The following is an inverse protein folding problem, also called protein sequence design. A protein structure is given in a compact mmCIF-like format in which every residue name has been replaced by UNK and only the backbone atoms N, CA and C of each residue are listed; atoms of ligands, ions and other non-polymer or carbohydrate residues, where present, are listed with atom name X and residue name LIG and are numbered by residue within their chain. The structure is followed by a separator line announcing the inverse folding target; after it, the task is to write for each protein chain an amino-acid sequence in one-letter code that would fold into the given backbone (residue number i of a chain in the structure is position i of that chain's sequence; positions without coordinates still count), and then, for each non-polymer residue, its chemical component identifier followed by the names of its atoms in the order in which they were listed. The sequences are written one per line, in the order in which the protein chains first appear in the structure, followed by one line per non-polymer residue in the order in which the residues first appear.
data_IF_395843983931
#
_entry.id   IF_395843983931
#
_cell.length_a   1.000
_cell.length_b   1.000
_cell.length_c   1.000
_cell.angle_alpha   90.00
_cell.angle_beta   90.00
_cell.angle_gamma   90.00
#
_symmetry.space_group_name_H-M   'P 1'
#
loop_
_entity.id
_entity.type
_entity.pdbx_description
1 polymer ?
#
# COMPACT_ATOMS: atom_id res chain seq x y z
N UNK A 1 20.90 -14.25 -3.16
CA UNK A 1 20.08 -13.21 -2.36
C UNK A 1 18.94 -12.50 -3.05
N UNK A 2 17.60 -12.80 -2.81
CA UNK A 2 16.71 -12.09 -3.26
C UNK A 2 16.41 -10.46 -3.30
N UNK A 3 16.85 -9.91 -4.06
CA UNK A 3 16.95 -8.07 -4.06
C UNK A 3 16.03 -8.02 -2.74
N UNK A 4 15.94 -6.68 -1.85
CA UNK A 4 15.33 -5.97 -1.23
C UNK A 4 14.67 -5.41 -2.22
N UNK A 5 13.03 -5.30 -2.35
CA UNK A 5 12.17 -4.41 -2.89
C UNK A 5 12.23 -2.92 -2.05
N UNK A 6 12.71 -3.07 -0.51
CA UNK A 6 13.01 -1.57 -0.69
C UNK A 6 13.84 -0.44 -1.10
N UNK A 7 15.22 -1.62 -0.82
CA UNK A 7 16.39 -1.24 -1.82
C UNK A 7 16.17 -0.91 -3.44
N UNK A 8 15.31 -1.73 -4.00
CA UNK A 8 14.89 -1.08 -5.15
C UNK A 8 14.10 0.36 -5.55
N UNK A 9 13.13 0.65 -4.23
CA UNK A 9 12.73 1.90 -4.12
C UNK A 9 13.49 2.78 -3.99
N UNK A 10 14.48 2.87 -3.11
CA UNK A 10 15.38 4.21 -2.73
C UNK A 10 16.43 4.55 -3.46
N UNK A 11 17.25 3.06 -4.14
CA UNK A 11 17.96 3.42 -5.35
C UNK A 11 17.48 4.30 -6.58
N UNK A 12 15.96 3.52 -6.49
CA UNK A 12 15.26 4.71 -8.08
C UNK A 12 15.15 5.89 -7.14
N UNK A 13 14.47 6.11 -6.40
CA UNK A 13 14.40 7.63 -5.58
C UNK A 13 15.55 8.10 -5.76
N UNK A 14 16.37 7.48 -5.48
CA UNK A 14 17.73 8.25 -5.30
C UNK A 14 18.44 9.05 -7.01
N UNK A 15 18.40 8.32 -8.30
CA UNK A 15 18.15 8.50 -9.29
C UNK A 15 17.03 9.80 -9.84
N UNK A 16 16.28 9.93 -8.90
CA UNK A 16 15.04 10.90 -9.61
C UNK A 16 13.88 10.24 -10.32
N UNK A 17 14.34 9.06 -10.47
CA UNK A 17 13.12 7.87 -11.12
C UNK A 17 11.83 7.56 -10.27
N UNK A 18 10.62 7.83 -11.01
CA UNK A 18 9.48 7.16 -10.76
C UNK A 18 9.09 6.01 -10.79
N UNK A 19 8.54 5.40 -9.84
CA UNK A 19 8.16 3.58 -10.20
C UNK A 19 6.67 3.57 -10.09
N UNK A 20 6.16 2.40 -10.60
CA UNK A 20 4.29 2.59 -10.48
C UNK A 20 4.10 1.12 -10.02
N UNK A 21 3.33 1.02 -9.43
CA UNK A 21 2.58 -0.02 -8.54
C UNK A 21 1.51 -0.41 -9.03
N UNK A 22 0.51 -1.27 -9.74
CA UNK A 22 -0.76 -1.47 -9.62
C UNK A 22 -1.27 -2.70 -8.87
N UNK A 23 -2.16 -2.07 -8.09
CA UNK A 23 -2.93 -2.66 -7.41
C UNK A 23 -4.32 -3.52 -7.57
N UNK A 24 -4.22 -4.82 -7.21
CA UNK A 24 -5.13 -5.60 -7.63
C UNK A 24 -5.86 -5.82 -5.79
N UNK A 25 -7.35 -5.96 -6.24
CA UNK A 25 -8.36 -6.60 -5.50
C UNK A 25 -8.70 -8.27 -5.96
N UNK A 26 -8.02 -8.90 -4.83
CA UNK A 26 -8.68 -10.36 -4.96
C UNK A 26 -9.66 -10.77 -5.39
N UNK A 27 -10.71 -9.72 -5.17
CA UNK A 27 -12.60 -9.91 -5.11
C UNK A 27 -12.82 -9.35 -7.03
N UNK A 28 -12.20 -8.48 -7.34
CA UNK A 28 -12.06 -8.11 -8.56
C UNK A 28 -11.49 -8.69 -10.14
N UNK A 29 -10.51 -9.76 -9.47
CA UNK A 29 -10.17 -10.61 -9.86
C UNK A 29 -10.06 -11.89 -10.23
N UNK A 30 -10.98 -11.88 -10.96
CA UNK A 30 -11.76 -13.73 -11.24
C UNK A 30 -11.67 -13.64 -12.78
N UNK A 31 -11.89 -15.58 -13.12
CA UNK A 31 -12.29 -15.54 -14.50
C UNK A 31 -11.91 -14.79 -15.79
N UNK A 32 -12.34 -14.38 -16.77
CA UNK A 32 -12.22 -13.52 -18.06
C UNK A 32 -10.77 -12.36 -17.75
N UNK A 33 -11.82 -11.76 -16.37
CA UNK A 33 -11.06 -10.51 -15.98
C UNK A 33 -9.53 -10.49 -15.40
N UNK A 34 -9.59 -11.68 -14.85
CA UNK A 34 -8.14 -11.77 -14.07
C UNK A 34 -7.06 -12.45 -15.61
N UNK A 35 -7.25 -13.25 -16.41
CA UNK A 35 -6.68 -13.53 -18.23
C UNK A 35 -6.62 -11.97 -18.89
N UNK A 36 -7.44 -10.98 -18.70
CA UNK A 36 -7.09 -9.63 -19.35
C UNK A 36 -6.29 -8.50 -18.48
N UNK A 37 -6.28 -8.59 -17.43
CA UNK A 37 -5.28 -8.37 -16.38
C UNK A 37 -3.90 -8.77 -16.52
N UNK A 38 -3.96 -10.06 -16.65
CA UNK A 38 -2.44 -10.37 -16.38
C UNK A 38 -1.80 -10.30 -18.08
N UNK A 39 -2.81 -10.31 -18.93
CA UNK A 39 -2.15 -9.78 -20.00
C UNK A 39 -1.86 -8.36 -20.70
N UNK A 40 -2.54 -7.21 -19.80
CA UNK A 40 -2.16 -6.22 -19.64
C UNK A 40 -0.66 -6.14 -19.01
N UNK A 41 -0.74 -6.50 -18.10
CA UNK A 41 0.43 -6.42 -17.01
C UNK A 41 1.72 -7.21 -18.05
N UNK A 42 1.52 -7.78 -19.25
CA UNK A 42 2.81 -8.78 -19.87
C UNK A 42 3.22 -7.77 -20.49
N UNK A 43 2.43 -6.88 -21.14
CA UNK A 43 2.10 -6.00 -22.42
C UNK A 43 2.98 -4.83 -21.75
N UNK A 44 2.54 -4.25 -20.26
CA UNK A 44 3.02 -3.35 -19.30
C UNK A 44 3.19 -3.38 -17.79
N UNK A 45 4.56 -4.16 -18.27
CA UNK A 45 4.68 -4.53 -17.03
C UNK A 45 4.98 -3.25 -16.00
N UNK A 46 4.58 -2.72 -14.82
CA UNK A 46 4.36 -2.08 -14.10
C UNK A 46 5.94 -2.43 -13.30
N UNK A 47 6.31 -1.90 -12.01
CA UNK A 47 7.54 -2.11 -11.27
C UNK A 47 7.10 -3.20 -10.17
N UNK A 48 5.89 -2.84 -9.41
CA UNK A 48 5.33 -3.70 -8.56
C UNK A 48 4.30 -3.93 -8.68
N UNK A 49 3.22 -5.20 -8.60
CA UNK A 49 1.75 -5.69 -8.28
C UNK A 49 2.01 -5.75 -6.57
N UNK A 50 0.44 -4.93 -6.36
CA UNK A 50 0.31 -5.19 -5.40
C UNK A 50 -1.06 -5.71 -5.08
N UNK A 51 -0.78 -6.33 -3.69
CA UNK A 51 -2.21 -7.33 -3.83
C UNK A 51 -3.32 -7.66 -2.67
N UNK A 52 -3.80 -6.74 -2.61
CA UNK A 52 -4.63 -6.33 -1.34
C UNK A 52 -6.29 -5.85 -1.75
N UNK A 53 -7.07 -4.96 -0.74
CA UNK A 53 -8.27 -4.39 -0.39
C UNK A 53 -8.59 -4.47 1.26
N UNK A 54 -9.38 -3.18 1.42
CA UNK A 54 -10.09 -2.95 2.46
C UNK A 54 -10.76 -4.14 3.29
N UNK A 55 -11.68 -5.11 2.36
CA UNK A 55 -11.85 -6.20 2.46
C UNK A 55 -12.72 -6.93 1.55
N UNK A 56 -12.21 -8.47 1.41
CA UNK A 56 -11.94 -9.51 0.77
C UNK A 56 -12.59 -10.38 0.99
N UNK A 57 -13.21 -11.36 0.27
CA UNK A 57 -13.46 -12.67 0.41
C UNK A 57 -12.71 -13.64 0.03
N UNK A 58 -12.02 -13.46 -1.24
CA UNK A 58 -11.14 -14.22 -1.82
C UNK A 58 -9.64 -14.88 -1.41
N UNK A 59 -9.72 -15.33 -1.45
CA UNK A 59 -7.63 -16.20 -1.11
C UNK A 59 -6.98 -14.98 -2.33
N UNK A 60 -6.20 -14.47 -1.32
CA UNK A 60 -5.14 -14.11 -1.98
C UNK A 60 -4.24 -15.13 -2.56
N UNK A 61 -3.89 -15.90 -2.09
CA UNK A 61 -3.07 -17.31 -2.07
C UNK A 61 -3.26 -17.25 -3.99
N UNK A 62 -4.49 -17.78 -3.90
CA UNK A 62 -5.11 -18.04 -5.67
C UNK A 62 -4.19 -16.78 -6.33
N UNK A 63 -5.01 -15.50 -6.32
CA UNK A 63 -4.45 -14.84 -6.91
C UNK A 63 -2.84 -14.82 -7.10
N UNK A 64 -1.99 -14.31 -6.11
CA UNK A 64 -0.69 -14.41 -5.73
C UNK A 64 0.07 -15.53 -6.55
N UNK A 65 -0.16 -16.79 -6.58
CA UNK A 65 0.09 -17.87 -7.45
C UNK A 65 0.29 -17.79 -8.77
N UNK A 66 -0.88 -17.39 -9.35
CA UNK A 66 -1.07 -17.12 -10.80
C UNK A 66 -0.21 -15.77 -11.48
N UNK A 67 -0.40 -14.79 -10.00
CA UNK A 67 0.82 -13.58 -10.79
C UNK A 67 2.05 -14.29 -11.02
N UNK A 68 2.76 -14.99 -9.97
CA UNK A 68 3.84 -15.26 -9.82
C UNK A 68 4.48 -16.55 -10.94
N UNK A 69 3.39 -16.66 -11.21
CA UNK A 69 3.63 -18.14 -12.34
C UNK A 69 3.47 -17.47 -13.76
N UNK A 70 3.13 -16.23 -13.72
CA UNK A 70 2.15 -15.72 -15.21
C UNK A 70 3.77 -14.21 -15.36
N UNK A 71 3.91 -13.48 -14.40
CA UNK A 71 4.59 -12.25 -14.78
C UNK A 71 5.87 -12.38 -13.56
N UNK A 72 7.21 -11.73 -14.57
CA UNK A 72 8.19 -11.73 -13.52
C UNK A 72 8.47 -10.37 -12.86
N UNK A 73 6.74 -9.49 -12.36
CA UNK A 73 7.22 -8.49 -11.54
C UNK A 73 7.42 -8.62 -9.74
N UNK A 74 7.66 -7.56 -9.12
CA UNK A 74 7.73 -8.52 -7.96
C UNK A 74 6.41 -8.21 -7.25
N UNK A 75 5.75 -9.03 -6.36
CA UNK A 75 3.94 -9.04 -6.04
C UNK A 75 4.49 -8.41 -4.41
N UNK A 76 3.76 -7.09 -4.06
CA UNK A 76 3.79 -6.93 -3.33
C UNK A 76 2.43 -7.02 -1.57
N UNK A 77 1.97 -6.96 -1.25
CA UNK A 77 1.15 -7.25 0.09
C UNK A 77 0.85 -5.96 0.15
N UNK A 78 -0.48 -5.71 0.13
CA UNK A 78 -0.98 -4.53 0.31
C UNK A 78 -2.29 -4.65 1.40
N UNK A 79 -2.32 -5.26 2.36
CA UNK A 79 -3.24 -5.89 3.44
C UNK A 79 -4.57 -4.94 3.96
N UNK A 80 -5.64 -4.79 3.76
CA UNK A 80 -6.56 -4.19 4.76
C UNK A 80 -6.53 -4.71 6.35
N UNK A 81 -6.18 -6.41 6.44
CA UNK A 81 -6.52 -6.45 7.94
C UNK A 81 -5.23 -7.57 8.00
N UNK A 82 -4.90 -8.13 8.87
CA UNK A 82 -4.19 -9.51 9.48
C UNK A 82 -4.42 -10.39 9.10
N UNK A 83 -5.40 -10.66 8.43
CA UNK A 83 -5.96 -12.26 7.38
C UNK A 83 -5.51 -12.11 6.53
N UNK A 84 -4.70 -11.20 5.75
CA UNK A 84 -4.52 -10.68 3.96
C UNK A 84 -3.36 -10.93 4.09
N UNK A 85 -2.58 -11.93 4.57
CA UNK A 85 -1.35 -12.79 4.36
C UNK A 85 -1.24 -13.54 3.72
N UNK A 86 0.01 -13.35 2.81
CA UNK A 86 0.88 -15.67 3.01
C UNK A 86 2.52 -14.93 2.20
N UNK A 87 2.93 -15.83 2.77
CA UNK A 87 4.19 -15.77 2.42
C UNK A 87 4.52 -16.16 1.18
N UNK A 88 3.47 -16.69 0.20
CA UNK A 88 4.18 -16.20 -1.40
C UNK A 88 4.47 -15.42 -1.89
N UNK A 89 4.07 -13.72 -1.24
CA UNK A 89 4.92 -12.70 -1.75
C UNK A 89 6.13 -12.52 -1.95
N UNK A 90 6.63 -11.30 -1.89
CA UNK A 90 7.98 -11.04 -2.50
C UNK A 90 8.23 -10.19 -1.36
N UNK A 91 7.14 -8.76 -0.59
CA UNK A 91 7.12 -8.38 0.59
C UNK A 91 6.06 -7.98 0.67
N UNK A 92 5.61 -7.23 1.84
CA UNK A 92 4.48 -6.68 2.46
C UNK A 92 4.78 -5.47 2.96
N UNK A 93 3.72 -4.29 2.59
CA UNK A 93 3.42 -3.17 3.54
C UNK A 93 2.58 -3.56 4.27
N UNK A 94 3.55 -3.07 5.61
CA UNK A 94 2.75 -3.11 7.30
C UNK A 94 2.15 -2.23 7.46
N UNK A 95 1.01 -1.70 7.19
CA UNK A 95 0.40 -0.46 7.24
C UNK A 95 0.08 -0.11 8.47
N UNK A 96 -0.07 1.28 8.67
CA UNK A 96 0.01 1.66 10.00
C UNK A 96 -1.04 2.90 9.70
N UNK A 97 -2.82 2.54 9.68
CA UNK A 97 -3.45 3.94 9.24
C UNK A 97 -3.12 5.07 10.38
N UNK A 98 -2.04 5.80 10.29
CA UNK A 98 -1.95 7.21 11.30
C UNK A 98 -3.11 8.14 10.73
N UNK A 99 -3.34 8.23 9.91
CA UNK A 99 -4.74 9.35 9.30
C UNK A 99 -5.60 9.21 10.47
N UNK A 100 -5.74 7.96 10.69
CA UNK A 100 -6.70 7.47 11.38
C UNK A 100 -6.64 7.64 13.48
N UNK A 101 -7.40 7.44 14.46
CA UNK A 101 -6.66 7.64 15.63
C UNK A 101 -7.80 6.35 16.05
N UNK A 102 -7.92 4.95 15.58
CA UNK A 102 -8.47 3.68 15.64
C UNK A 102 -7.62 2.97 15.78
N UNK A 103 -6.92 2.29 17.20
CA UNK A 103 -5.93 1.93 17.63
C UNK A 103 -6.09 0.86 17.25
N UNK A 104 -6.88 0.02 16.49
CA UNK A 104 -6.85 -1.51 15.77
C UNK A 104 -6.13 -1.49 14.32
N UNK A 105 -6.43 -0.09 13.52
CA UNK A 105 -5.34 -0.26 12.80
C UNK A 105 -4.34 0.69 12.31
N UNK A 106 -3.76 1.09 13.95
CA UNK A 106 -2.58 1.66 14.25
C UNK A 106 -1.71 0.40 14.86
N UNK A 107 -1.91 -0.49 15.57
CA UNK A 107 -1.43 -1.53 16.19
C UNK A 107 -2.07 -2.73 16.54
N UNK A 108 -3.22 -2.87 16.71
CA UNK A 108 -4.08 -4.07 16.92
C UNK A 108 -3.73 -5.33 15.89
N UNK A 109 -3.97 -5.12 14.85
CA UNK A 109 -4.07 -5.82 13.29
C UNK A 109 -2.29 -6.18 13.48
N UNK A 110 -1.63 -5.52 13.63
CA UNK A 110 -0.33 -5.71 14.00
C UNK A 110 0.29 -7.05 14.70
N UNK A 111 0.01 -6.84 15.81
CA UNK A 111 0.16 -7.81 16.64
C UNK A 111 -0.86 -9.08 16.27
N UNK A 112 -1.89 -9.24 16.12
CA UNK A 112 -2.77 -10.14 15.23
C UNK A 112 -1.82 -11.17 14.17
N UNK A 113 -0.62 -10.44 13.37
CA UNK A 113 -0.21 -11.00 12.53
C UNK A 113 1.27 -11.34 12.79
N UNK A 114 1.84 -10.46 13.53
CA UNK A 114 3.01 -9.78 13.69
C UNK A 114 4.16 -11.28 13.88
N UNK A 115 3.89 -12.37 14.61
CA UNK A 115 4.40 -14.10 14.67
C UNK A 115 4.44 -14.51 13.28
N UNK A 116 3.51 -14.70 13.08
CA UNK A 116 3.24 -15.29 11.66
C UNK A 116 3.93 -14.72 10.52
N UNK A 117 3.91 -13.46 10.62
CA UNK A 117 4.76 -12.94 9.35
C UNK A 117 6.22 -12.82 9.51
N UNK A 118 6.62 -12.57 11.08
CA UNK A 118 8.27 -13.02 11.23
C UNK A 118 8.40 -14.07 10.92
N UNK A 119 8.11 -15.17 11.10
CA UNK A 119 8.22 -16.62 11.37
C UNK A 119 8.21 -17.08 10.04
N UNK A 120 7.77 -16.45 8.56
CA UNK A 120 8.01 -16.69 7.20
C UNK A 120 9.60 -15.97 6.61
N UNK A 121 9.93 -15.06 7.02
CA UNK A 121 10.76 -14.06 6.57
C UNK A 121 10.84 -13.04 5.97
N UNK A 122 9.84 -13.27 5.07
CA UNK A 122 9.09 -12.47 4.16
C UNK A 122 9.59 -10.93 4.48
N UNK A 123 9.76 -10.30 3.40
CA UNK A 123 10.41 -8.77 3.68
C UNK A 123 9.44 -7.95 4.16
N UNK A 124 9.44 -7.26 5.36
CA UNK A 124 8.33 -6.17 5.98
C UNK A 124 9.18 -4.61 5.39
N UNK A 125 8.00 -3.77 5.28
CA UNK A 125 8.08 -2.87 4.61
C UNK A 125 7.14 -2.35 5.87
N UNK A 126 7.65 -1.02 7.01
CA UNK A 126 6.57 -0.67 7.80
C UNK A 126 6.61 1.04 7.04
N UNK A 127 4.81 1.24 6.58
CA UNK A 127 4.64 1.81 5.86
C UNK A 127 3.21 3.06 6.85
N UNK A 128 3.61 4.12 7.18
CA UNK A 128 2.75 5.06 7.28
C UNK A 128 1.65 5.56 6.13
N UNK A 129 0.42 4.67 6.92
CA UNK A 129 -0.65 4.78 5.94
C UNK A 129 -1.48 6.23 6.08
N UNK A 130 -1.51 7.42 5.27
CA UNK A 130 -2.26 8.46 5.36
C UNK A 130 -3.93 8.54 4.47
N UNK A 131 -4.93 7.96 4.92
CA UNK A 131 -6.36 8.57 4.53
C UNK A 131 -6.59 9.69 4.13
N UNK A 132 -6.20 10.36 2.79
CA UNK A 132 -6.93 11.95 2.76
C UNK A 132 -8.60 11.83 2.30
N UNK A 133 -8.89 12.77 2.17
CA UNK A 133 -10.33 13.20 1.42
C UNK A 133 -10.26 13.40 0.13
N UNK A 134 -11.05 12.14 -0.56
CA UNK A 134 -11.37 12.09 -2.13
C UNK A 134 -12.53 12.88 -2.42
N UNK A 135 -13.23 13.18 -1.44
CA UNK A 135 -14.74 13.88 -2.04
C UNK A 135 -16.17 13.15 -1.26
N UNK A 136 -15.16 11.45 -1.28
CA UNK A 136 -16.75 10.51 -1.15
C UNK A 136 -15.96 9.78 0.39
N UNK A 137 -17.19 8.94 0.88
CA UNK A 137 -16.56 7.91 1.74
C UNK A 137 -16.21 6.52 1.40
N UNK A 138 -14.52 6.52 1.37
CA UNK A 138 -14.16 5.27 0.84
C UNK A 138 -13.86 3.53 1.62
N UNK A 139 -14.26 2.94 0.85
CA UNK A 139 -14.37 1.62 1.94
C UNK A 139 -13.23 1.48 3.13
N UNK A 140 -11.99 2.04 2.74
CA UNK A 140 -10.97 2.41 4.42
C UNK A 140 -11.57 3.28 5.09
N UNK A 141 -11.73 4.24 4.97
CA UNK A 141 -12.80 5.37 5.84
C UNK A 141 -13.90 4.25 6.61
N UNK A 142 -14.44 3.58 5.91
CA UNK A 142 -16.00 3.12 6.37
C UNK A 142 -15.75 2.15 7.32
N UNK A 143 -14.33 1.29 7.11
CA UNK A 143 -14.19 -0.58 7.92
C UNK A 143 -13.18 0.01 8.50
N UNK A 144 -12.56 1.16 8.36
CA UNK A 144 -11.63 1.45 9.75
C UNK A 144 -12.30 2.32 10.45
N UNK A 145 -13.38 2.84 10.60
CA UNK A 145 -14.15 3.73 11.26
C UNK A 145 -13.22 5.19 11.56
N UNK A 146 -12.52 5.78 10.28
CA UNK A 146 -12.11 7.26 11.04
C UNK A 146 -12.07 7.98 9.36
N UNK A 147 -12.15 8.71 10.06
CA UNK A 147 -12.54 9.98 9.03
C UNK A 147 -10.49 10.37 8.52
N UNK A 148 -11.07 10.64 7.24
CA UNK A 148 -9.52 11.15 6.31
C UNK A 148 -9.31 12.86 6.44
N UNK A 149 -8.05 12.25 6.46
CA UNK A 149 -7.34 14.06 6.68
C UNK A 149 -8.56 14.89 5.21
N UNK A 150 -8.76 16.44 5.70
CA UNK A 150 -8.93 16.89 4.96
C UNK A 150 -8.76 17.60 3.61
N UNK A 151 -8.42 17.48 2.42
CA UNK A 151 -7.24 17.56 1.34
C UNK A 151 -6.67 18.94 1.24
N UNK A 152 -7.42 19.77 1.57
CA UNK A 152 -6.83 21.37 1.94
C UNK A 152 -6.05 21.32 3.46
N UNK A 153 -5.42 20.54 4.09
CA UNK A 153 -4.82 20.47 5.08
C UNK A 153 -3.15 19.96 5.10
N UNK A 154 -2.19 20.59 3.92
CA UNK A 154 -1.00 20.05 3.98
C UNK A 154 -0.49 19.82 5.19
N UNK A 155 -0.19 20.90 6.10
CA UNK A 155 0.49 20.72 7.39
C UNK A 155 -0.13 19.39 7.94
N UNK A 156 -1.46 18.95 8.02
CA UNK A 156 -1.60 18.07 8.69
C UNK A 156 -1.48 16.64 8.23
N UNK A 157 -1.27 16.92 7.22
CA UNK A 157 -0.99 15.30 6.11
C UNK A 157 0.78 15.44 6.70
N UNK A 158 1.70 16.63 6.29
CA UNK A 158 3.11 16.44 6.65
C UNK A 158 3.26 16.44 8.29
N UNK A 159 2.58 16.94 9.08
CA UNK A 159 2.82 16.67 10.23
C UNK A 159 2.55 15.18 10.87
N UNK A 160 1.62 14.65 10.27
CA UNK A 160 0.99 13.02 10.97
C UNK A 160 2.18 11.84 9.77
N UNK A 161 2.56 12.70 8.41
CA UNK A 161 3.82 11.59 7.45
C UNK A 161 5.04 11.86 8.54
N UNK A 162 5.57 13.11 9.04
CA UNK A 162 6.68 13.33 9.69
C UNK A 162 6.59 12.59 11.08
N UNK A 163 5.40 12.30 11.94
CA UNK A 163 5.70 11.25 13.26
C UNK A 163 5.85 10.31 12.49
N UNK A 164 5.01 9.70 11.47
CA UNK A 164 5.40 8.55 11.03
C UNK A 164 7.14 7.82 10.91
N UNK A 165 7.40 8.75 10.23
CA UNK A 165 9.03 8.84 9.66
C UNK A 165 9.89 8.80 11.12
N UNK A 166 9.59 9.33 12.17
CA UNK A 166 10.05 9.52 13.07
C UNK A 166 9.67 8.25 14.18
N UNK A 167 8.78 7.60 14.13
CA UNK A 167 8.61 6.63 14.52
C UNK A 167 9.06 4.86 13.75
N UNK A 168 9.97 5.53 12.91
CA UNK A 168 10.42 4.66 12.34
C UNK A 168 10.18 3.99 11.08
N UNK A 169 9.06 4.49 10.22
CA UNK A 169 8.48 3.75 9.11
C UNK A 169 9.61 3.95 8.09
N UNK A 170 9.59 3.08 7.18
CA UNK A 170 9.91 3.39 6.28
C UNK A 170 9.13 3.99 4.61
N UNK A 171 8.23 4.23 4.87
CA UNK A 171 7.71 4.35 3.51
C UNK A 171 6.39 4.96 4.47
N UNK A 172 5.79 6.44 3.46
CA UNK A 172 4.76 7.16 3.78
C UNK A 172 4.04 6.39 2.61
N UNK A 173 2.45 6.48 2.55
CA UNK A 173 1.84 6.06 1.47
C UNK A 173 0.49 7.38 1.86
N UNK A 174 0.03 8.30 0.81
CA UNK A 174 -1.04 8.50 0.79
C UNK A 174 -2.20 8.18 -0.05
N UNK A 175 -3.78 8.08 0.50
CA UNK A 175 -4.20 7.36 -0.36
C UNK A 175 -5.63 8.62 -0.29
N UNK A 176 -6.03 8.56 -1.67
CA UNK A 176 -7.70 9.19 -1.76
C UNK A 176 -8.99 8.14 -1.90
N UNK A 177 -8.39 6.91 -1.50
CA UNK A 177 -9.83 5.92 -2.11
C UNK A 177 -9.69 5.23 -3.44
N UNK A 178 -10.29 4.37 -3.83
CA UNK A 178 -10.56 3.64 -3.96
C UNK A 178 -11.73 4.17 -5.24
N UNK A 179 -11.87 4.64 -6.77
CA UNK A 179 -12.96 5.67 -7.13
C UNK A 179 -13.34 7.28 -6.09
N UNK A 180 -12.51 7.48 -6.07
CA UNK A 180 -12.33 8.70 -5.35
C UNK A 180 -12.72 9.82 -6.11
N UNK A 181 -13.35 10.77 -5.68
CA UNK A 181 -14.07 11.83 -7.14
C UNK A 181 -12.80 12.86 -6.86
N UNK A 182 -11.72 12.80 -6.03
CA UNK A 182 -10.80 13.72 -6.18
C UNK A 182 -9.09 12.95 -6.23
N UNK A 183 -8.20 13.19 -6.87
CA UNK A 183 -7.40 12.42 -6.52
C UNK A 183 -6.40 13.65 -5.22
N UNK A 184 -5.46 13.00 -4.81
CA UNK A 184 -4.53 13.57 -3.60
C UNK A 184 -3.93 15.36 -4.11
N UNK A 185 -4.07 16.09 -3.54
CA UNK A 185 -4.03 17.27 -3.97
C UNK A 185 -2.65 17.39 -4.33
N UNK A 186 -2.20 18.21 -5.13
CA UNK A 186 -0.90 18.18 -6.16
C UNK A 186 0.11 19.12 -5.12
N UNK A 187 -0.58 19.99 -4.19
CA UNK A 187 0.11 21.09 -3.60
C UNK A 187 0.22 19.92 -2.00
N UNK A 188 -0.49 19.02 -1.93
CA UNK A 188 0.18 18.16 -0.34
C UNK A 188 1.19 17.06 -1.08
N UNK A 189 1.20 16.54 -2.26
CA UNK A 189 2.61 15.86 -2.77
C UNK A 189 3.72 16.43 -2.26
N UNK A 190 3.64 17.64 -3.53
CA UNK A 190 5.13 18.40 -3.15
C UNK A 190 5.25 18.65 -1.52
N UNK A 191 4.19 19.24 -0.99
CA UNK A 191 4.87 19.27 0.61
C UNK A 191 5.42 18.49 1.21
N UNK A 192 5.01 16.97 1.09
CA UNK A 192 5.06 16.15 1.66
C UNK A 192 6.51 15.42 1.09
N UNK A 193 6.42 15.41 -0.15
CA UNK A 193 7.58 14.82 -1.01
C UNK A 193 9.03 16.14 -0.52
N UNK A 194 8.67 17.58 -0.21
CA UNK A 194 9.95 18.02 0.04
C UNK A 194 10.44 18.22 1.60
N UNK A 195 9.64 17.34 2.42
CA UNK A 195 9.78 17.49 3.32
C UNK A 195 10.32 15.86 4.45
N UNK A 196 9.60 14.82 3.57
CA UNK A 196 9.90 13.67 3.86
C UNK A 196 11.67 12.89 3.05
N UNK A 197 11.97 12.40 4.70
CA UNK A 197 13.44 11.87 3.96
C UNK A 197 12.91 10.28 3.35
N UNK A 198 12.08 10.11 3.80
CA UNK A 198 11.27 8.50 3.17
C UNK A 198 10.53 8.59 2.01
N UNK A 199 10.81 7.55 1.35
CA UNK A 199 10.04 7.46 0.15
C UNK A 199 8.39 7.24 0.33
N UNK A 200 7.90 8.62 -0.66
CA UNK A 200 6.02 8.67 -0.66
C UNK A 200 5.76 8.23 -1.41
N UNK A 201 4.42 7.22 -1.48
CA UNK A 201 3.91 6.47 -2.57
C UNK A 201 2.35 7.44 -2.35
N UNK A 202 1.71 7.68 -3.71
CA UNK A 202 0.45 8.09 -3.79
C UNK A 202 -0.42 7.27 -4.77
N UNK A 203 -1.72 6.86 -3.87
CA UNK A 203 -2.95 6.03 -4.83
C UNK A 203 -3.91 7.04 -4.59
#
# INVERSE_FOLDING_TARGET
MKNSIYKKILSNRDKGQKLIAVLLDPDCCKGPHLTNIVSLLKTHTPDFVFVGGSHINTSIDTLIDILKKELTVDVVLFPGNANQFTKNADALLFLSLLSGRNAEFLIGQHVNSAKSIKDTGIEVIPTAYLLVDGGKTSSVAYMSNTMPIPRDKNEIALSTAIAGELLGMRLVYLEAGSGADFPVAADMIQTLSANLSIPLIVG
#
